data_IF_153956599531
#
_entry.id   IF_153956599531
#
_cell.length_a   1.000
_cell.length_b   1.000
_cell.length_c   1.000
_cell.angle_alpha   90.00
_cell.angle_beta   90.00
_cell.angle_gamma   90.00
#
_symmetry.space_group_name_H-M   'P 1'
#
loop_
_entity.id
_entity.type
_entity.pdbx_description
1 polymer ?
#
# COMPACT_ATOMS: atom_id res chain seq x y z
N UNK A 1 24.55 16.12 -19.20
CA UNK A 1 23.87 14.63 -19.05
C UNK A 1 22.57 14.52 -18.65
N UNK A 2 22.30 15.67 -17.91
CA UNK A 2 20.75 15.93 -17.36
C UNK A 2 19.55 16.22 -17.93
N UNK A 3 19.92 17.07 -19.11
CA UNK A 3 18.89 17.24 -19.95
C UNK A 3 18.28 15.95 -20.58
N UNK A 4 18.32 14.71 -20.69
CA UNK A 4 17.86 13.80 -21.42
C UNK A 4 16.62 13.52 -20.25
N UNK A 5 17.42 13.42 -18.86
CA UNK A 5 16.47 12.29 -17.53
C UNK A 5 15.11 12.90 -17.45
N UNK A 6 15.27 14.56 -17.30
CA UNK A 6 14.36 15.53 -17.14
C UNK A 6 12.88 15.40 -18.79
N UNK A 7 13.21 15.18 -19.81
CA UNK A 7 12.19 14.92 -20.38
C UNK A 7 11.50 13.79 -20.54
N UNK A 8 12.00 12.46 -20.30
CA UNK A 8 11.75 10.88 -19.78
C UNK A 8 10.41 11.46 -18.40
N UNK A 9 10.64 12.06 -17.68
CA UNK A 9 9.93 12.24 -16.64
C UNK A 9 8.50 12.76 -16.85
N UNK A 10 8.99 13.94 -17.61
CA UNK A 10 7.38 14.79 -18.23
C UNK A 10 6.29 13.98 -18.94
N UNK A 11 6.84 13.52 -19.59
CA UNK A 11 6.47 12.56 -20.97
C UNK A 11 5.65 11.09 -19.88
N UNK A 12 6.15 11.14 -18.77
CA UNK A 12 5.54 9.38 -17.96
C UNK A 12 4.46 10.25 -17.43
N UNK A 13 4.69 11.27 -16.68
CA UNK A 13 3.51 12.17 -16.04
C UNK A 13 2.66 12.46 -16.57
N UNK A 14 2.64 12.86 -17.82
CA UNK A 14 1.67 13.32 -18.80
C UNK A 14 0.89 12.31 -19.12
N UNK A 15 1.48 11.03 -19.10
CA UNK A 15 0.70 9.57 -19.49
C UNK A 15 -0.35 9.35 -18.33
N UNK A 16 0.60 9.21 -16.84
CA UNK A 16 -0.01 9.03 -16.16
C UNK A 16 -1.17 9.84 -15.81
N UNK A 17 -1.27 11.48 -15.94
CA UNK A 17 -2.24 12.01 -15.73
C UNK A 17 -3.72 11.75 -16.78
N UNK A 18 -3.05 11.57 -18.27
CA UNK A 18 -4.24 11.04 -19.09
C UNK A 18 -4.81 10.01 -18.60
N UNK A 19 -4.24 8.87 -18.43
CA UNK A 19 -5.08 7.65 -18.25
C UNK A 19 -5.63 7.95 -16.90
N UNK A 20 -4.96 8.40 -15.90
CA UNK A 20 -6.23 8.92 -14.53
C UNK A 20 -7.66 9.44 -15.01
N UNK A 21 -7.42 10.75 -15.77
CA UNK A 21 -8.39 11.46 -16.23
C UNK A 21 -9.31 10.55 -16.80
N UNK A 22 -9.12 9.95 -17.73
CA UNK A 22 -9.91 9.08 -18.64
C UNK A 22 -10.47 8.00 -17.86
N UNK A 23 -9.85 7.26 -16.69
CA UNK A 23 -10.45 6.15 -15.94
C UNK A 23 -11.45 6.89 -15.21
N UNK A 24 -10.72 8.39 -14.71
CA UNK A 24 -11.82 8.74 -13.52
C UNK A 24 -13.28 9.28 -14.01
N UNK A 25 -12.92 9.79 -15.16
CA UNK A 25 -14.34 10.07 -16.31
C UNK A 25 -14.79 8.87 -16.66
N UNK A 26 -14.79 7.54 -16.68
CA UNK A 26 -15.64 6.72 -16.94
C UNK A 26 -15.91 6.50 -15.89
N UNK A 27 -15.57 5.92 -14.69
CA UNK A 27 -16.08 6.31 -13.12
C UNK A 27 -17.03 6.83 -13.58
N UNK A 28 -17.93 7.60 -13.32
CA UNK A 28 -19.12 7.92 -13.48
C UNK A 28 -20.31 8.04 -14.22
N UNK A 29 -19.54 7.29 -15.83
CA UNK A 29 -20.05 6.51 -16.27
C UNK A 29 -21.04 5.24 -15.93
N UNK A 30 -19.45 4.66 -15.45
CA UNK A 30 -20.16 3.13 -14.45
C UNK A 30 -21.04 3.18 -13.24
N UNK A 31 -20.61 4.24 -12.67
CA UNK A 31 -21.65 4.30 -11.49
C UNK A 31 -23.53 4.91 -12.00
N UNK A 32 -23.42 5.59 -12.64
CA UNK A 32 -24.68 5.73 -13.50
C UNK A 32 -25.29 4.83 -14.19
N UNK A 33 -24.20 4.12 -15.23
CA UNK A 33 -24.40 2.75 -15.90
C UNK A 33 -25.13 1.51 -14.39
N UNK A 34 -24.54 1.56 -13.66
CA UNK A 34 -24.44 0.66 -12.78
C UNK A 34 -25.84 0.65 -12.25
N UNK A 35 -26.54 1.82 -11.68
CA UNK A 35 -27.48 2.16 -10.89
C UNK A 35 -28.82 2.02 -12.13
N UNK A 36 -28.58 2.81 -13.25
CA UNK A 36 -29.38 2.60 -14.56
C UNK A 36 -30.03 1.01 -14.82
N UNK A 37 -28.69 0.15 -14.86
CA UNK A 37 -28.80 -0.99 -15.39
C UNK A 37 -29.47 -2.07 -14.17
N UNK A 38 -29.69 -1.49 -13.16
CA UNK A 38 -30.01 -2.16 -11.60
C UNK A 38 -28.52 -3.49 -11.34
N UNK A 39 -27.15 -3.32 -11.98
CA UNK A 39 -26.48 -4.65 -12.39
C UNK A 39 -25.45 -3.80 -10.95
N UNK A 40 -25.51 -4.71 -9.82
CA UNK A 40 -24.19 -5.07 -8.66
C UNK A 40 -23.11 -4.66 -9.12
N UNK A 41 -22.43 -5.89 -10.03
CA UNK A 41 -21.26 -5.96 -10.69
C UNK A 41 -20.67 -4.76 -11.12
N UNK A 42 -21.36 -3.72 -11.76
CA UNK A 42 -20.94 -2.26 -12.09
C UNK A 42 -20.49 -1.37 -10.85
N UNK A 43 -21.51 -1.80 -10.13
CA UNK A 43 -21.58 -0.90 -8.86
C UNK A 43 -20.40 -1.21 -7.96
N UNK A 44 -19.92 -2.48 -7.73
CA UNK A 44 -18.81 -2.84 -7.12
C UNK A 44 -17.11 -2.73 -7.96
N UNK A 45 -17.88 -2.67 -9.43
CA UNK A 45 -16.32 -2.11 -9.91
C UNK A 45 -16.42 -0.49 -9.67
N UNK A 46 -17.16 0.19 -9.75
CA UNK A 46 -17.33 1.86 -9.61
C UNK A 46 -17.20 1.78 -7.90
N UNK A 47 -17.61 1.06 -7.13
CA UNK A 47 -16.78 1.10 -5.50
C UNK A 47 -15.39 1.05 -5.47
N UNK A 48 -14.76 -0.39 -6.51
CA UNK A 48 -13.57 0.33 -6.72
C UNK A 48 -12.51 0.79 -7.10
N UNK A 49 -12.83 1.18 -8.42
CA UNK A 49 -12.31 2.57 -8.88
C UNK A 49 -12.19 3.75 -8.01
N UNK A 50 -13.17 3.67 -7.29
CA UNK A 50 -13.71 5.42 -6.53
C UNK A 50 -12.67 4.88 -5.52
N UNK A 51 -12.65 4.18 -4.92
CA UNK A 51 -11.75 3.61 -3.57
C UNK A 51 -10.26 3.92 -3.70
N UNK A 52 -9.52 3.82 -5.09
CA UNK A 52 -8.11 3.76 -5.39
C UNK A 52 -7.97 5.22 -5.81
N UNK A 53 -8.90 5.56 -6.58
CA UNK A 53 -9.05 7.39 -6.65
C UNK A 53 -8.75 8.48 -5.48
N UNK A 54 -9.58 7.67 -4.72
CA UNK A 54 -9.58 8.55 -2.80
C UNK A 54 -8.67 8.18 -2.53
N UNK A 55 -7.84 6.78 -2.31
CA UNK A 55 -6.37 6.19 -2.43
C UNK A 55 -5.37 7.57 -2.43
N UNK A 56 -5.18 7.40 -4.02
CA UNK A 56 -4.01 7.80 -4.66
C UNK A 56 -4.34 9.90 -4.42
N UNK A 57 -5.55 10.03 -4.11
CA UNK A 57 -5.79 11.49 -3.73
C UNK A 57 -5.57 11.93 -1.97
N UNK A 58 -5.61 10.72 -1.11
CA UNK A 58 -5.20 10.61 0.28
C UNK A 58 -3.60 10.43 0.49
N UNK A 59 -2.69 10.12 -0.52
CA UNK A 59 -1.19 9.67 -0.78
C UNK A 59 -0.87 10.83 -0.86
N UNK A 60 -1.77 11.45 -1.94
CA UNK A 60 -0.75 12.86 -2.64
C UNK A 60 -1.27 13.85 -1.71
N UNK A 61 -2.12 14.18 -0.97
CA UNK A 61 -2.32 14.88 0.12
C UNK A 61 -1.76 14.72 1.36
N UNK A 62 -1.56 13.33 2.14
CA UNK A 62 -0.67 13.13 2.78
C UNK A 62 0.99 13.37 2.46
N UNK A 63 1.36 13.07 1.16
CA UNK A 63 2.47 13.34 0.51
C UNK A 63 2.81 15.10 0.94
N UNK A 64 1.87 15.92 0.16
CA UNK A 64 1.86 16.99 0.90
C UNK A 64 2.75 17.67 2.03
N UNK A 65 1.67 16.74 2.74
CA UNK A 65 1.71 17.39 4.16
C UNK A 65 3.08 17.08 4.87
N UNK A 66 3.07 15.45 4.63
CA UNK A 66 4.90 15.15 5.15
C UNK A 66 6.06 15.49 4.97
N UNK A 67 5.87 16.57 4.28
CA UNK A 67 6.75 17.83 3.16
C UNK A 67 6.88 19.16 4.00
N UNK A 68 6.11 18.92 4.84
CA UNK A 68 6.10 19.81 6.38
C UNK A 68 7.16 19.83 7.39
N UNK A 69 8.35 20.59 7.76
CA UNK A 69 9.32 20.00 8.40
C UNK A 69 8.53 19.78 9.98
N UNK A 70 9.41 19.07 10.90
CA UNK A 70 9.02 18.56 12.13
C UNK A 70 8.35 20.02 12.92
N UNK A 71 7.97 19.72 14.05
CA UNK A 71 7.09 20.82 15.25
C UNK A 71 7.71 20.28 15.85
N UNK A 72 7.09 21.21 17.51
CA UNK A 72 7.49 21.29 18.76
C UNK A 72 6.15 19.58 19.58
N UNK A 73 5.56 19.54 18.65
CA UNK A 73 4.83 18.22 18.87
C UNK A 73 4.74 17.18 17.89
N UNK A 74 5.61 17.01 16.77
CA UNK A 74 5.45 16.05 15.71
C UNK A 74 7.40 16.15 15.46
N UNK A 75 8.02 15.62 16.56
CA UNK A 75 9.50 15.31 16.37
C UNK A 75 10.07 15.05 15.02
N UNK A 76 8.81 13.59 14.45
CA UNK A 76 9.48 13.22 13.21
C UNK A 76 8.88 13.73 12.26
N UNK A 77 7.89 14.91 12.35
CA UNK A 77 7.23 15.45 11.45
C UNK A 77 5.92 14.69 11.41
N UNK A 78 5.77 14.92 9.59
CA UNK A 78 4.10 14.18 9.23
C UNK A 78 4.29 12.87 8.20
N UNK A 79 5.02 12.34 8.78
CA UNK A 79 5.70 11.14 7.29
C UNK A 79 4.62 9.91 7.61
N UNK A 80 3.89 9.98 9.06
CA UNK A 80 3.17 8.62 9.75
C UNK A 80 1.52 9.47 8.83
N UNK A 81 1.80 10.20 8.26
CA UNK A 81 0.01 10.76 7.94
C UNK A 81 -0.13 9.79 6.37
N UNK A 82 0.78 9.53 5.88
CA UNK A 82 0.63 8.55 4.77
C UNK A 82 0.09 7.56 4.89
N UNK A 83 0.51 6.49 5.86
CA UNK A 83 0.55 5.56 6.37
C UNK A 83 -0.72 5.03 7.00
N UNK A 84 -1.15 6.52 8.03
CA UNK A 84 -2.66 6.59 8.91
C UNK A 84 -3.02 6.59 7.43
N UNK A 85 -3.20 7.81 6.61
CA UNK A 85 -4.20 7.50 5.32
C UNK A 85 -4.31 6.39 4.82
N UNK A 86 -3.69 5.11 4.32
CA UNK A 86 -3.58 4.25 3.70
C UNK A 86 -4.43 2.86 4.78
N UNK A 87 -4.33 3.00 6.18
CA UNK A 87 -4.90 2.38 6.76
C UNK A 87 -6.17 2.53 6.90
N UNK A 88 -6.53 4.08 7.14
CA UNK A 88 -8.40 4.86 6.81
C UNK A 88 -8.78 4.14 5.82
N UNK A 89 -8.16 4.74 4.24
CA UNK A 89 -8.94 4.25 3.34
C UNK A 89 -8.67 2.13 3.49
N UNK A 90 -7.75 1.79 3.77
CA UNK A 90 -7.89 0.16 4.11
C UNK A 90 -9.57 -0.49 4.78
N UNK A 91 -9.27 0.01 5.81
CA UNK A 91 -10.42 0.35 6.68
C UNK A 91 -11.78 0.35 6.22
N UNK A 92 -12.25 1.70 5.50
CA UNK A 92 -13.11 1.57 4.42
C UNK A 92 -13.25 0.75 3.57
N UNK A 93 -12.40 0.26 2.64
CA UNK A 93 -12.59 -0.59 1.94
C UNK A 93 -13.76 -2.18 2.38
N UNK A 94 -13.58 -2.33 4.05
CA UNK A 94 -14.37 -3.07 4.49
C UNK A 94 -15.39 -2.68 4.49
N UNK A 95 -15.66 -1.62 4.96
CA UNK A 95 -17.12 -1.08 4.93
C UNK A 95 -18.31 -1.34 3.37
N UNK A 96 -17.42 -0.65 2.63
CA UNK A 96 -17.79 -1.32 1.02
C UNK A 96 -18.01 -2.49 0.24
N UNK A 97 -16.84 -3.48 0.77
CA UNK A 97 -16.92 -4.58 0.42
C UNK A 97 -18.40 -5.92 1.51
N UNK A 98 -18.51 -5.16 2.75
CA UNK A 98 -19.27 -5.31 3.39
C UNK A 98 -21.02 -5.33 2.75
N UNK A 99 -21.13 -3.94 2.44
CA UNK A 99 -22.06 -3.72 1.62
C UNK A 99 -22.34 -4.33 0.48
N UNK A 100 -21.70 -4.76 -0.38
CA UNK A 100 -21.93 -5.33 -1.57
C UNK A 100 -21.91 -6.82 -1.19
N UNK A 101 -21.57 -6.98 -0.46
CA UNK A 101 -21.76 -8.69 -0.14
C UNK A 101 -23.44 -8.67 0.20
N UNK A 102 -23.63 -7.92 1.27
CA UNK A 102 -25.01 -7.72 2.54
C UNK A 102 -25.91 -7.56 0.76
N UNK A 103 -25.22 -6.31 0.12
CA UNK A 103 -26.51 -6.63 -1.11
C UNK A 103 -26.74 -8.00 -1.99
N UNK A 104 -25.78 -8.83 -2.56
CA UNK A 104 -25.19 -9.65 -3.65
C UNK A 104 -26.23 -10.62 -2.50
N UNK A 105 -26.09 -10.85 -1.22
CA UNK A 105 -26.78 -11.92 -0.39
C UNK A 105 -28.61 -11.37 -0.68
N UNK A 106 -28.88 -10.26 -0.73
CA UNK A 106 -30.43 -9.79 -0.28
C UNK A 106 -30.95 -10.65 -2.14
N UNK A 107 -30.08 -9.76 -3.22
CA UNK A 107 -30.17 -10.12 -4.56
C UNK A 107 -30.20 -11.50 -5.18
N UNK A 108 -29.41 -12.79 -4.51
CA UNK A 108 -29.81 -13.94 -4.57
C UNK A 108 -30.89 -14.55 -4.35
N UNK A 109 -31.50 -13.88 -2.82
CA UNK A 109 -32.38 -14.64 -2.57
C UNK A 109 -33.90 -13.76 -3.38
N UNK A 110 -33.72 -13.07 -3.89
CA UNK A 110 -34.65 -12.26 -4.39
C UNK A 110 -34.06 -11.45 -5.83
N UNK A 111 -33.61 -11.90 -6.72
CA UNK A 111 -32.87 -11.23 -7.73
C UNK A 111 -33.68 -10.06 -8.96
N UNK A 112 -33.59 -8.81 -8.65
CA UNK A 112 -34.20 -7.61 -9.12
C UNK A 112 -33.62 -7.88 -10.98
N UNK A 113 -34.31 -7.23 -11.80
CA UNK A 113 -34.55 -6.99 -12.86
C UNK A 113 -33.11 -5.97 -13.46
N UNK A 114 -32.56 -7.27 -13.71
CA UNK A 114 -31.34 -6.11 -14.67
C UNK A 114 -31.38 -5.75 -16.17
N UNK A 115 -30.76 -4.83 -16.29
CA UNK A 115 -31.01 -4.29 -17.71
C UNK A 115 -29.66 -4.72 -18.69
N UNK A 116 -29.73 -6.07 -19.24
CA UNK A 116 -28.37 -6.88 -19.72
C UNK A 116 -28.07 -6.09 -20.59
N UNK A 117 -29.06 -5.54 -21.27
CA UNK A 117 -28.54 -4.58 -22.90
C UNK A 117 -27.14 -3.18 -22.31
N UNK A 118 -28.15 -2.61 -21.59
CA UNK A 118 -27.26 -1.08 -20.86
C UNK A 118 -26.01 -2.15 -20.11
N UNK A 119 -26.43 -2.88 -19.06
CA UNK A 119 -24.92 -3.42 -17.95
C UNK A 119 -24.13 -3.54 -19.46
N UNK A 120 -24.49 -4.45 -20.89
CA UNK A 120 -23.46 -4.91 -21.96
C UNK A 120 -22.77 -3.80 -22.21
N UNK A 121 -23.27 -2.62 -22.62
CA UNK A 121 -22.61 -1.36 -23.19
C UNK A 121 -21.96 -0.71 -22.51
N UNK A 122 -22.06 -0.71 -21.17
CA UNK A 122 -21.37 0.24 -19.83
C UNK A 122 -20.27 -0.72 -19.79
N UNK A 123 -20.06 -2.18 -19.52
CA UNK A 123 -19.23 -2.95 -19.82
C UNK A 123 -18.04 -3.26 -20.62
N UNK A 124 -18.43 -2.69 -21.92
CA UNK A 124 -17.99 -2.57 -23.39
C UNK A 124 -17.15 -1.69 -23.15
N UNK A 125 -17.77 -0.52 -22.94
CA UNK A 125 -17.05 1.01 -23.07
C UNK A 125 -15.78 0.85 -22.16
N UNK A 126 -16.36 0.31 -20.87
CA UNK A 126 -15.55 0.20 -20.11
C UNK A 126 -14.25 -0.37 -19.95
N UNK A 127 -14.24 -1.56 -20.21
CA UNK A 127 -13.04 -2.56 -21.33
C UNK A 127 -12.35 -1.61 -22.00
N UNK A 128 -12.69 -0.78 -23.16
CA UNK A 128 -12.61 -0.20 -24.08
C UNK A 128 -11.68 1.28 -23.67
N UNK A 129 -12.08 1.78 -22.53
CA UNK A 129 -11.19 2.77 -21.46
C UNK A 129 -9.98 2.08 -20.96
N UNK A 130 -10.07 0.68 -20.50
CA UNK A 130 -8.94 0.32 -19.61
C UNK A 130 -8.13 -0.26 -20.56
N UNK A 131 -8.52 -0.28 -21.84
CA UNK A 131 -7.59 -0.56 -23.03
C UNK A 131 -6.70 -0.05 -23.49
N UNK A 132 -7.38 1.32 -23.67
CA UNK A 132 -6.78 2.72 -23.80
C UNK A 132 -5.98 3.11 -23.24
N UNK A 133 -6.14 3.18 -21.71
CA UNK A 133 -5.42 3.24 -20.30
C UNK A 133 -3.73 2.79 -20.47
N UNK A 134 -4.28 1.13 -20.32
CA UNK A 134 -2.92 0.92 -20.64
C UNK A 134 -2.64 0.76 -21.88
N UNK A 135 -2.60 0.57 -22.72
CA UNK A 135 -1.80 0.99 -24.15
C UNK A 135 -1.05 2.54 -24.16
N UNK A 136 -1.76 2.93 -23.43
CA UNK A 136 -1.28 4.80 -22.89
C UNK A 136 -0.22 4.21 -21.66
N UNK A 137 0.24 3.76 -20.70
CA UNK A 137 1.03 3.39 -19.51
C UNK A 137 2.03 2.14 -20.76
N UNK A 138 1.75 1.19 -21.27
CA UNK A 138 2.52 -0.48 -21.70
C UNK A 138 3.99 0.76 -22.48
N UNK A 139 4.47 -0.30 -22.01
CA UNK A 139 6.17 0.18 -23.01
C UNK A 139 7.01 1.33 -22.67
N UNK A 140 7.06 1.53 -21.85
CA UNK A 140 7.28 3.30 -21.68
C UNK A 140 8.05 3.22 -20.48
N UNK A 141 9.46 3.11 -19.87
CA UNK A 141 9.75 3.22 -19.04
C UNK A 141 10.49 2.23 -17.70
N UNK A 142 11.53 2.91 -17.13
CA UNK A 142 11.81 2.04 -15.85
C UNK A 142 11.41 2.62 -14.58
N UNK A 143 10.03 3.30 -14.86
CA UNK A 143 9.37 3.73 -13.60
C UNK A 143 8.52 3.08 -13.15
N UNK A 144 8.75 2.55 -11.77
CA UNK A 144 7.93 1.53 -11.25
C UNK A 144 6.47 2.12 -10.88
N UNK A 145 6.41 3.52 -10.64
CA UNK A 145 5.28 4.24 -11.07
C UNK A 145 4.16 3.72 -11.80
N UNK A 146 4.91 4.03 -12.99
CA UNK A 146 4.01 3.60 -14.56
C UNK A 146 3.67 2.21 -14.38
N UNK A 147 4.79 1.60 -14.22
CA UNK A 147 4.77 -0.33 -14.29
C UNK A 147 3.55 -0.84 -13.19
N UNK A 148 3.46 0.12 -11.76
CA UNK A 148 2.45 -0.16 -10.82
C UNK A 148 0.56 -0.03 -11.53
N UNK A 149 0.51 1.15 -12.17
CA UNK A 149 -0.44 1.46 -12.90
C UNK A 149 -0.98 0.70 -14.03
N UNK A 150 -0.07 0.06 -14.69
CA UNK A 150 -0.59 -0.70 -15.87
C UNK A 150 -0.82 -1.91 -15.32
N UNK A 151 -0.08 -2.37 -14.48
CA UNK A 151 -1.11 -4.00 -13.63
C UNK A 151 -2.52 -3.49 -13.28
N UNK A 152 -2.86 -2.50 -12.44
CA UNK A 152 -3.64 -2.06 -11.89
C UNK A 152 -4.84 -2.10 -12.92
N UNK A 153 -4.40 -1.39 -13.85
CA UNK A 153 -5.51 -1.28 -15.10
C UNK A 153 -5.44 -2.84 -15.63
N UNK A 154 -4.56 -3.47 -15.43
CA UNK A 154 -5.20 -5.03 -16.27
C UNK A 154 -6.18 -5.70 -15.32
N UNK A 155 -5.67 -5.38 -13.38
CA UNK A 155 -6.89 -5.84 -12.77
C UNK A 155 -8.63 -5.31 -12.97
N UNK A 156 -8.79 -4.17 -13.37
CA UNK A 156 -10.19 -3.54 -14.06
C UNK A 156 -11.11 -4.03 -14.95
N UNK A 157 -9.52 -4.17 -16.07
CA UNK A 157 -10.10 -5.12 -17.41
C UNK A 157 -10.88 -6.70 -17.20
N UNK A 158 -10.17 -6.94 -16.03
CA UNK A 158 -10.86 -8.65 -16.05
C UNK A 158 -12.54 -8.38 -15.08
N UNK A 159 -12.12 -7.35 -14.44
CA UNK A 159 -13.27 -6.62 -13.57
C UNK A 159 -14.63 -6.30 -14.97
N UNK A 160 -14.26 -5.53 -15.60
CA UNK A 160 -14.77 -5.16 -17.25
C UNK A 160 -15.43 -6.81 -17.54
N UNK A 161 -14.42 -7.23 -17.78
CA UNK A 161 -14.81 -8.37 -19.07
C UNK A 161 -15.45 -9.76 -17.95
N UNK A 162 -16.03 -9.45 -16.57
CA UNK A 162 -16.31 -10.80 -16.00
C UNK A 162 -17.82 -9.91 -15.96
N UNK A 163 -17.84 -8.56 -16.24
CA UNK A 163 -19.27 -7.92 -16.21
C UNK A 163 -20.27 -8.00 -17.63
N UNK A 164 -18.67 -7.70 -18.07
CA UNK A 164 -19.68 -8.18 -19.79
C UNK A 164 -19.82 -9.93 -19.84
N UNK A 165 -19.00 -10.85 -19.46
CA UNK A 165 -19.95 -12.12 -19.17
C UNK A 165 -21.25 -12.17 -18.28
N UNK A 166 -21.25 -11.71 -17.28
CA UNK A 166 -22.93 -11.39 -16.92
C UNK A 166 -23.38 -11.09 -17.57
N UNK A 167 -23.40 -9.92 -18.14
CA UNK A 167 -24.38 -9.13 -19.02
C UNK A 167 -25.09 -10.41 -20.38
N UNK A 168 -23.76 -10.93 -20.73
CA UNK A 168 -23.85 -11.75 -21.92
C UNK A 168 -25.25 -13.08 -21.83
N UNK A 169 -24.24 -13.83 -20.18
CA UNK A 169 -25.76 -14.73 -20.01
C UNK A 169 -27.08 -14.43 -19.26
N UNK A 170 -27.11 -12.94 -18.82
CA UNK A 170 -28.76 -12.51 -18.38
C UNK A 170 -29.00 -11.90 -19.63
N UNK A 171 -28.45 -12.05 -20.85
CA UNK A 171 -29.36 -11.42 -22.05
C UNK A 171 -29.34 -12.87 -22.70
N UNK A 172 -29.30 -13.76 -22.60
CA UNK A 172 -29.23 -15.04 -23.14
C UNK A 172 -29.93 -15.75 -22.69
N UNK A 173 -29.97 -16.16 -21.20
CA UNK A 173 -30.61 -17.04 -20.80
C UNK A 173 -31.60 -16.26 -19.32
N UNK A 174 -31.26 -15.13 -19.18
CA UNK A 174 -32.34 -14.65 -18.20
C UNK A 174 -32.21 -14.90 -16.76
N UNK A 175 -31.07 -15.45 -16.76
CA UNK A 175 -30.59 -15.68 -15.01
C UNK A 175 -29.65 -14.27 -14.93
N UNK A 176 -30.82 -14.22 -13.71
CA UNK A 176 -30.18 -12.70 -13.27
C UNK A 176 -29.28 -12.63 -11.81
N UNK A 177 -28.94 -14.10 -11.13
CA UNK A 177 -28.37 -14.43 -10.22
C UNK A 177 -26.93 -14.64 -10.42
N UNK A 178 -26.42 -14.20 -11.65
CA UNK A 178 -25.03 -14.00 -12.12
C UNK A 178 -24.68 -12.62 -12.12
N UNK A 179 -25.40 -11.86 -11.88
CA UNK A 179 -25.10 -10.61 -11.72
C UNK A 179 -24.72 -10.41 -10.00
N UNK A 180 -25.18 -10.82 -9.13
CA UNK A 180 -24.66 -10.82 -7.67
C UNK A 180 -23.47 -11.49 -7.37
N UNK A 181 -23.45 -13.04 -8.33
CA UNK A 181 -22.73 -14.08 -8.00
C UNK A 181 -21.25 -13.26 -8.52
N UNK A 182 -21.12 -12.48 -9.55
CA UNK A 182 -19.99 -11.88 -10.03
C UNK A 182 -19.92 -10.93 -9.22
N UNK A 183 -20.80 -10.31 -8.44
CA UNK A 183 -20.29 -9.10 -7.15
C UNK A 183 -18.98 -9.71 -6.40
N UNK A 184 -20.04 -10.57 -5.69
CA UNK A 184 -19.40 -11.30 -5.02
C UNK A 184 -17.89 -11.86 -4.59
N UNK A 185 -17.48 -12.21 -6.14
CA UNK A 185 -16.29 -12.54 -6.54
C UNK A 185 -15.41 -11.24 -6.59
N UNK A 186 -15.78 -10.28 -7.35
CA UNK A 186 -14.85 -8.81 -7.10
C UNK A 186 -14.69 -8.03 -5.50
N UNK A 187 -15.88 -8.30 -5.37
CA UNK A 187 -16.22 -7.95 -3.53
C UNK A 187 -14.63 -8.73 -2.79
N UNK A 188 -14.89 -10.17 -2.63
CA UNK A 188 -13.78 -10.67 -2.45
C UNK A 188 -12.26 -10.39 -2.90
N UNK A 189 -11.96 -10.39 -3.74
CA UNK A 189 -10.69 -9.76 -4.56
C UNK A 189 -10.43 -8.40 -3.72
N UNK A 190 -11.18 -7.65 -3.85
CA UNK A 190 -11.16 -6.16 -3.04
C UNK A 190 -10.78 -6.30 -1.61
N UNK A 191 -11.53 -7.45 -0.81
CA UNK A 191 -11.14 -7.63 0.23
C UNK A 191 -9.95 -8.29 0.63
N UNK A 192 -9.29 -9.08 -0.27
CA UNK A 192 -7.77 -9.38 -0.40
C UNK A 192 -6.99 -8.66 -0.16
N UNK A 193 -7.22 -7.24 -1.58
CA UNK A 193 -6.19 -6.24 -1.61
C UNK A 193 -6.29 -4.84 0.00
N UNK A 194 -7.71 -5.17 0.51
CA UNK A 194 -8.00 -4.29 1.67
C UNK A 194 -7.00 -5.17 2.74
N UNK A 195 -7.32 -6.41 3.35
CA UNK A 195 -6.51 -7.09 4.14
C UNK A 195 -4.96 -6.63 4.21
N UNK A 196 -4.86 -6.74 2.43
CA UNK A 196 -2.88 -6.45 2.89
C UNK A 196 -2.58 -5.20 3.79
N UNK A 197 -3.10 -3.92 2.79
CA UNK A 197 -3.06 -2.57 3.06
C UNK A 197 -3.19 -2.29 4.63
N UNK A 198 -4.37 -2.81 5.15
CA UNK A 198 -4.54 -2.45 6.43
C UNK A 198 -3.57 -3.05 7.37
N UNK A 199 -3.15 -4.68 7.03
CA UNK A 199 -2.08 -5.27 7.74
C UNK A 199 -0.74 -4.78 7.50
N UNK A 200 -0.37 -4.21 6.69
CA UNK A 200 0.85 -3.41 6.56
C UNK A 200 1.47 -2.34 6.94
N UNK A 201 -0.22 -1.38 6.58
CA UNK A 201 -0.06 -0.03 7.33
C UNK A 201 -0.22 -0.27 8.89
N UNK A 202 -1.00 -0.83 9.34
CA UNK A 202 -1.35 -1.65 11.10
C UNK A 202 -0.12 -1.75 11.42
N UNK A 203 0.19 -2.71 10.95
CA UNK A 203 2.03 -2.73 11.21
C UNK A 203 3.34 -2.20 11.09
N UNK A 204 2.61 -1.08 10.60
CA UNK A 204 4.04 0.05 10.89
C UNK A 204 3.49 1.16 11.45
N UNK A 205 2.29 1.49 12.05
CA UNK A 205 1.62 2.17 12.89
C UNK A 205 1.80 1.96 14.19
N UNK A 206 2.11 0.46 14.49
CA UNK A 206 2.30 -0.18 15.57
C UNK A 206 3.87 -0.56 15.98
N UNK A 207 4.67 0.29 15.66
CA UNK A 207 5.91 0.11 15.19
C UNK A 207 6.95 -1.24 15.14
N UNK A 208 5.83 -1.92 13.96
CA UNK A 208 6.35 -3.11 13.89
C UNK A 208 7.85 -3.26 13.07
N UNK A 209 8.51 -4.56 13.30
CA UNK A 209 10.03 -4.42 12.60
C UNK A 209 9.97 -4.82 11.37
N UNK A 210 10.53 -3.91 10.59
CA UNK A 210 10.40 -4.28 8.61
C UNK A 210 10.36 -5.17 8.70
N UNK A 211 9.63 -6.37 7.68
CA UNK A 211 9.59 -7.36 7.19
C UNK A 211 11.17 -8.19 6.37
N UNK A 212 11.32 -6.85 5.68
CA UNK A 212 13.02 -7.02 4.57
C UNK A 212 14.36 -6.96 5.84
N UNK A 213 13.69 -7.03 7.49
CA UNK A 213 15.39 -6.90 8.07
C UNK A 213 14.87 -7.56 9.32
N UNK A 214 16.11 -8.25 9.46
CA UNK A 214 16.72 -9.16 10.80
C UNK A 214 17.21 -8.09 11.66
N UNK A 215 16.54 -8.13 12.87
CA UNK A 215 17.49 -7.41 14.04
C UNK A 215 18.45 -8.59 14.38
N UNK A 216 18.27 -10.02 14.38
CA UNK A 216 19.74 -10.94 14.78
C UNK A 216 21.19 -10.51 13.88
N UNK A 217 20.17 -10.71 12.22
CA UNK A 217 21.21 -10.04 11.48
C UNK A 217 22.34 -8.61 12.23
N UNK A 218 21.68 -7.71 12.55
CA UNK A 218 21.96 -6.47 12.81
C UNK A 218 23.05 -6.12 13.56
N UNK A 219 22.50 -7.03 14.76
CA UNK A 219 23.36 -7.39 16.33
C UNK A 219 24.99 -8.69 15.58
N UNK A 220 24.26 -9.42 14.94
CA UNK A 220 25.25 -10.07 14.27
C UNK A 220 26.42 -9.24 13.44
N UNK A 221 25.91 -8.55 12.57
CA UNK A 221 26.90 -7.50 11.82
C UNK A 221 28.05 -6.63 12.55
N UNK A 222 27.35 -6.31 13.57
CA UNK A 222 27.93 -5.47 14.30
C UNK A 222 28.94 -5.86 15.94
N UNK A 223 28.91 -7.06 15.87
CA UNK A 223 29.52 -7.99 16.74
C UNK A 223 31.07 -8.49 15.80
N UNK A 224 30.84 -8.41 14.91
CA UNK A 224 31.51 -8.98 13.79
C UNK A 224 32.78 -7.95 13.23
N UNK A 225 32.13 -7.02 13.06
CA UNK A 225 32.58 -5.87 12.19
C UNK A 225 33.04 -4.59 13.23
N UNK A 226 32.65 -4.77 14.51
CA UNK A 226 32.76 -3.34 15.83
C UNK A 226 33.59 -4.72 16.55
N UNK A 227 35.02 -4.69 16.56
CA UNK A 227 35.73 -5.70 17.50
C UNK A 227 35.62 -4.82 18.75
N UNK A 228 35.12 -3.56 19.29
CA UNK A 228 35.07 -3.39 20.62
C UNK A 228 33.68 -3.63 21.43
N UNK A 229 32.84 -3.77 20.74
CA UNK A 229 31.29 -4.29 21.30
C UNK A 229 31.68 -5.35 21.43
N UNK A 230 30.92 -5.46 23.01
CA UNK A 230 31.27 -6.88 23.43
C UNK A 230 29.69 -7.71 23.54
N UNK A 231 28.40 -6.93 23.40
CA UNK A 231 27.42 -7.47 23.38
C UNK A 231 26.26 -6.25 22.87
N UNK A 232 25.24 -6.73 22.01
CA UNK A 232 24.86 -5.48 21.49
C UNK A 232 23.06 -6.24 21.71
N UNK A 233 22.46 -5.43 22.85
CA UNK A 233 20.97 -5.24 23.44
C UNK A 233 20.02 -4.24 22.98
N UNK A 234 18.93 -4.55 23.54
CA UNK A 234 17.78 -3.44 23.25
C UNK A 234 17.78 -3.16 22.19
N UNK A 235 17.49 -3.72 21.01
CA UNK A 235 17.38 -3.56 19.68
C UNK A 235 15.57 -3.19 19.71
N UNK A 236 15.55 -1.88 19.03
CA UNK A 236 14.44 -1.43 18.69
C UNK A 236 14.53 -1.01 17.02
N UNK A 237 14.00 -1.68 16.08
CA UNK A 237 13.43 -1.40 15.09
C UNK A 237 12.35 -1.77 14.29
N UNK A 238 11.79 0.03 13.61
CA UNK A 238 10.78 0.32 13.13
C UNK A 238 10.55 0.85 11.82
N UNK A 239 9.23 1.28 11.39
CA UNK A 239 9.35 2.31 9.94
C UNK A 239 8.91 3.43 10.56
N UNK A 240 9.35 4.60 9.85
CA UNK A 240 8.15 5.78 9.54
C UNK A 240 7.30 5.80 8.36
N UNK A 241 7.91 5.22 7.26
CA UNK A 241 7.35 4.58 6.26
C UNK A 241 8.50 3.61 5.37
N UNK A 242 7.81 3.01 4.40
CA UNK A 242 8.52 1.89 4.16
C UNK A 242 10.27 1.73 3.98
N UNK A 243 10.17 3.36 3.06
CA UNK A 243 11.55 4.02 3.08
C UNK A 243 12.66 4.30 3.99
N UNK A 244 11.82 4.32 5.61
CA UNK A 244 12.51 5.88 6.54
C UNK A 244 12.48 4.75 8.00
N UNK A 245 13.44 3.54 7.50
CA UNK A 245 13.79 2.66 9.07
C UNK A 245 14.27 4.04 10.12
N UNK A 246 14.16 3.16 11.38
CA UNK A 246 14.34 4.19 12.50
C UNK A 246 14.79 3.23 13.44
N UNK A 247 16.07 3.19 14.19
CA UNK A 247 16.48 1.89 15.24
C UNK A 247 17.59 2.72 16.60
N UNK A 248 16.63 1.94 17.21
CA UNK A 248 17.38 2.62 18.78
C UNK A 248 17.95 0.77 19.14
N UNK A 249 19.56 0.97 19.77
CA UNK A 249 20.10 -0.49 20.12
C UNK A 249 21.27 0.17 21.30
N UNK A 250 21.80 -0.75 22.12
CA UNK A 250 22.70 -0.51 23.28
C UNK A 250 23.82 -1.39 22.99
N UNK A 251 25.18 -1.12 22.74
CA UNK A 251 26.41 -1.64 22.56
C UNK A 251 26.91 -1.35 24.02
N UNK A 252 27.40 -2.68 24.35
CA UNK A 252 28.54 -2.78 25.69
C UNK A 252 29.91 -3.25 25.20
N UNK A 253 30.57 -2.33 25.85
CA UNK A 253 32.10 -1.75 25.76
C UNK A 253 32.85 -2.10 26.84
N UNK A 254 34.27 -2.33 26.48
CA UNK A 254 35.39 -2.58 27.45
C UNK A 254 35.27 -0.83 28.45
N UNK A 255 35.61 -0.61 29.97
CA UNK A 255 35.23 0.66 30.43
C UNK A 255 36.35 1.67 30.00
N UNK A 256 37.43 1.24 29.10
CA UNK A 256 38.34 1.55 28.97
C UNK A 256 38.25 2.09 27.32
N UNK A 257 37.49 1.73 26.74
CA UNK A 257 37.07 1.79 24.99
C UNK A 257 36.35 3.21 24.94
N UNK A 258 36.88 4.04 23.93
CA UNK A 258 36.53 5.23 23.42
C UNK A 258 35.12 4.94 22.28
N UNK A 259 34.46 5.37 23.46
CA UNK A 259 33.14 5.21 22.85
C UNK A 259 32.34 6.21 21.50
N UNK A 260 33.25 7.40 21.19
CA UNK A 260 32.99 7.80 19.94
C UNK A 260 33.80 7.01 18.89
N UNK A 261 34.44 6.42 19.08
CA UNK A 261 35.18 5.31 18.01
C UNK A 261 34.06 4.26 17.50
N UNK A 262 33.68 3.61 18.39
CA UNK A 262 32.70 2.65 18.19
C UNK A 262 31.23 3.40 18.04
N UNK A 263 30.67 4.38 18.61
CA UNK A 263 29.52 4.70 18.01
C UNK A 263 29.48 4.79 16.21
N UNK A 264 30.90 5.73 15.92
CA UNK A 264 30.91 6.09 14.28
C UNK A 264 30.98 4.77 13.39
N UNK A 265 31.66 3.79 14.17
CA UNK A 265 31.85 2.12 13.85
C UNK A 265 30.40 1.67 13.64
N UNK A 266 29.93 1.90 14.18
CA UNK A 266 28.28 0.61 14.48
C UNK A 266 27.82 1.54 14.15
N UNK A 267 27.64 2.83 13.42
CA UNK A 267 26.74 3.73 12.66
C UNK A 267 26.96 3.64 11.07
N UNK A 268 28.21 3.24 10.93
CA UNK A 268 28.94 3.05 9.55
C UNK A 268 28.49 1.90 9.02
N UNK A 269 28.12 0.72 9.91
CA UNK A 269 27.81 -0.66 9.82
C UNK A 269 26.53 -0.65 9.36
N UNK A 270 25.63 0.03 10.14
CA UNK A 270 23.96 0.20 10.05
C UNK A 270 23.81 1.09 8.72
N UNK A 271 24.28 1.64 8.64
CA UNK A 271 24.29 2.46 7.03
C UNK A 271 24.64 1.32 6.12
N UNK A 272 26.02 1.44 6.33
CA UNK A 272 26.56 0.23 4.62
C UNK A 272 25.68 -1.01 4.67
N UNK A 273 25.49 -1.71 5.67
CA UNK A 273 25.19 -3.05 5.54
C UNK A 273 23.36 -3.06 5.38
N UNK A 274 22.53 -2.14 6.23
CA UNK A 274 21.13 -1.83 6.08
C UNK A 274 20.63 -1.10 5.82
N UNK A 275 21.29 -0.03 5.39
CA UNK A 275 20.34 1.37 4.55
C UNK A 275 19.82 2.02 5.48
N UNK A 276 20.20 1.61 7.25
CA UNK A 276 19.63 2.95 7.85
C UNK A 276 20.51 4.21 8.57
N UNK A 277 20.57 4.67 8.46
CA UNK A 277 20.32 6.27 8.51
C UNK A 277 20.14 6.97 9.61
N UNK A 278 19.36 6.53 10.22
CA UNK A 278 18.47 7.29 11.30
C UNK A 278 18.62 6.62 12.51
N UNK A 279 19.52 6.09 13.96
CA UNK A 279 19.73 5.63 14.46
C UNK A 279 20.11 6.29 15.82
N UNK A 280 19.98 5.30 16.94
CA UNK A 280 19.87 5.82 18.13
C UNK A 280 20.77 4.90 19.19
N UNK A 281 22.08 4.90 19.10
CA UNK A 281 23.01 4.32 20.34
C UNK A 281 23.45 4.56 20.86
N UNK A 282 23.08 3.61 21.93
CA UNK A 282 24.01 3.88 23.86
C UNK A 282 24.82 3.19 23.76
N UNK A 283 26.29 3.75 23.67
CA UNK A 283 27.35 3.30 24.16
C UNK A 283 27.54 2.79 25.37
N UNK A 284 27.59 1.50 25.98
CA UNK A 284 27.93 1.64 27.36
C UNK A 284 29.06 0.99 28.11
N UNK A 285 29.95 1.44 28.62
CA UNK A 285 31.27 1.11 29.51
C UNK A 285 31.35 0.25 30.07
N UNK A 286 30.20 -0.42 30.85
CA UNK A 286 30.33 -1.72 32.15
C UNK A 286 28.93 -1.98 31.59
N UNK A 287 27.82 -1.72 32.40
CA UNK A 287 26.85 -2.83 32.47
C UNK A 287 25.19 -1.32 31.83
N UNK A 288 24.45 -2.00 31.26
CA UNK A 288 23.40 -1.82 30.88
C UNK A 288 22.80 -0.51 32.00
N UNK A 289 22.56 0.38 31.72
CA UNK A 289 21.88 1.52 32.29
C UNK A 289 20.43 1.52 32.64
N UNK A 290 19.84 0.66 31.54
CA UNK A 290 18.17 0.24 31.60
C UNK A 290 17.94 -1.07 32.24
N UNK A 291 17.39 -0.67 33.81
CA UNK A 291 16.79 -2.11 34.37
C UNK A 291 16.25 -2.92 33.21
N UNK A 292 16.29 -4.08 33.50
CA UNK A 292 15.70 -5.16 32.22
C UNK A 292 14.02 -5.22 33.33
N UNK A 293 13.18 -4.45 33.26
CA UNK A 293 11.96 -4.35 33.61
C UNK A 293 11.19 -5.61 33.30
N UNK A 294 11.35 -6.94 34.03
CA UNK A 294 10.86 -8.35 33.72
C UNK A 294 9.63 -8.23 33.18
N UNK A 295 9.20 -7.70 32.41
CA UNK A 295 7.97 -7.42 31.71
C UNK A 295 7.49 -7.19 30.27
N UNK A 296 9.03 -7.34 29.64
CA UNK A 296 9.37 -7.20 28.01
C UNK A 296 10.04 -8.27 27.89
N UNK A 297 8.99 -9.53 28.19
CA UNK A 297 9.98 -10.73 27.53
C UNK A 297 9.72 -11.32 26.57
N UNK A 298 10.88 -11.04 25.75
CA UNK A 298 10.88 -11.26 24.32
C UNK A 298 11.13 -13.23 24.51
N UNK A 299 9.89 -13.86 24.46
CA UNK A 299 10.00 -15.08 24.55
C UNK A 299 10.91 -15.75 23.01
N UNK A 300 11.82 -16.11 22.92
CA UNK A 300 12.47 -17.45 22.09
C UNK A 300 11.42 -18.61 21.89
N UNK A 301 10.70 -17.92 20.51
CA UNK A 301 10.40 -19.46 20.09
C UNK A 301 10.33 -19.30 18.65
#
# INVERSE_FOLDING_TARGET
MHAHNDQHHGIDEARLRRATLLTGAFLVAEVVGGILSGSLALLADAAHMLTDTAALAMAWGAARLSRRPADRLRSYGYHRLQILAAFVNGVAFFAVVGWILYEAFTRLASPPPVKGGLMLGVAVAGLAVNVAAWLMLRGHGQNLNVRAAAVHVLGDMLGSLAAIVAATVILWTGWMAVDPLLSVLVALLILRSAWFVVKESGHILLEGTPADRDVDAIREAILREVPEARDVHHIHLWSLTPDHPVLTLHVEVAPETDCAVVLARVKAVLVDRFDIDHSTVQVEPSCCADRIDSHVGYSTA
#
